data_IF_357507386113
#
_entry.id   IF_357507386113
#
_cell.length_a   1.000
_cell.length_b   1.000
_cell.length_c   1.000
_cell.angle_alpha   90.00
_cell.angle_beta   90.00
_cell.angle_gamma   90.00
#
_symmetry.space_group_name_H-M   'P 1'
#
loop_
_entity.id
_entity.type
_entity.pdbx_description
1 polymer ?
#
# COMPACT_ATOMS: atom_id res chain seq x y z
N UNK A 1 35.16 -4.05 6.13
CA UNK A 1 34.24 -5.02 6.37
C UNK A 1 33.54 -4.16 5.22
N UNK A 2 33.16 -4.97 3.97
CA UNK A 2 32.29 -4.59 3.20
C UNK A 2 30.69 -3.71 3.44
N UNK A 3 30.41 -2.60 3.27
CA UNK A 3 29.68 -1.41 3.89
C UNK A 3 27.94 -2.39 3.11
N UNK A 4 27.62 -3.43 2.78
CA UNK A 4 26.68 -4.13 2.28
C UNK A 4 26.61 -5.11 3.63
N UNK A 5 27.60 -5.53 4.72
CA UNK A 5 28.22 -6.44 5.38
C UNK A 5 27.33 -5.89 7.10
N UNK A 6 28.19 -4.45 7.30
CA UNK A 6 27.78 -3.33 8.20
C UNK A 6 26.13 -3.14 7.75
N UNK A 7 25.65 -2.95 7.15
CA UNK A 7 24.46 -2.91 6.96
C UNK A 7 23.51 -3.78 7.67
N UNK A 8 23.78 -4.90 6.85
CA UNK A 8 23.03 -6.12 7.45
C UNK A 8 22.94 -6.24 8.88
N UNK A 9 24.49 -6.18 9.34
CA UNK A 9 24.51 -6.41 10.76
C UNK A 9 23.83 -5.22 11.83
N UNK A 10 23.44 -3.80 10.96
CA UNK A 10 22.67 -3.02 12.00
C UNK A 10 21.36 -3.25 11.94
N UNK A 11 20.68 -4.16 10.66
CA UNK A 11 19.39 -4.63 10.45
C UNK A 11 19.00 -5.99 11.25
N UNK A 12 20.19 -6.70 11.34
CA UNK A 12 19.68 -7.76 12.44
C UNK A 12 19.72 -6.95 14.08
N UNK A 13 20.88 -5.99 14.28
CA UNK A 13 21.21 -5.86 15.83
C UNK A 13 19.48 -4.84 15.55
N UNK A 14 19.15 -4.29 14.92
CA UNK A 14 18.43 -3.21 15.04
C UNK A 14 16.62 -4.18 15.33
N UNK A 15 16.18 -5.03 14.12
CA UNK A 15 15.09 -5.82 14.36
C UNK A 15 15.21 -7.31 15.63
N UNK A 16 16.39 -7.36 16.06
CA UNK A 16 16.62 -8.57 16.48
C UNK A 16 16.31 -9.94 15.73
N UNK A 17 17.26 -9.51 14.77
CA UNK A 17 16.73 -11.27 13.51
C UNK A 17 17.99 -11.62 13.44
N UNK A 18 18.21 -13.03 13.44
CA UNK A 18 19.38 -13.68 12.51
C UNK A 18 19.46 -13.39 11.54
N UNK A 19 20.86 -13.47 10.98
CA UNK A 19 21.55 -13.52 9.63
C UNK A 19 20.75 -13.79 8.51
N UNK A 20 19.99 -14.91 8.50
CA UNK A 20 19.60 -15.84 7.54
C UNK A 20 18.00 -15.11 7.58
N UNK A 21 16.99 -14.50 8.73
CA UNK A 21 16.33 -14.51 8.38
C UNK A 21 16.22 -12.40 7.40
N UNK A 22 17.35 -11.79 8.38
CA UNK A 22 17.72 -10.77 7.85
C UNK A 22 17.80 -10.59 6.37
N UNK A 23 18.48 -11.56 5.99
CA UNK A 23 18.88 -11.52 4.26
C UNK A 23 17.68 -12.05 3.49
N UNK A 24 16.84 -13.04 4.23
CA UNK A 24 16.02 -13.11 3.54
C UNK A 24 14.82 -12.19 3.09
N UNK A 25 14.70 -11.40 3.78
CA UNK A 25 13.36 -10.36 4.49
C UNK A 25 14.71 -8.81 3.37
N UNK A 26 15.08 -8.52 3.45
CA UNK A 26 16.20 -7.30 2.88
C UNK A 26 17.25 -7.50 1.79
N UNK A 27 17.72 -8.54 1.67
CA UNK A 27 18.22 -9.29 0.33
C UNK A 27 17.64 -9.86 -0.72
N UNK A 28 17.42 -10.66 -0.30
CA UNK A 28 16.30 -11.53 -1.40
C UNK A 28 15.00 -11.20 -2.49
N UNK A 29 14.79 -9.88 -1.77
CA UNK A 29 13.72 -8.97 -2.51
C UNK A 29 14.43 -8.82 -3.95
N UNK A 30 13.39 -8.82 -5.18
CA UNK A 30 13.14 -8.43 -6.10
C UNK A 30 13.76 -7.28 -6.55
N UNK A 31 12.96 -6.67 -5.51
CA UNK A 31 13.58 -4.66 -5.84
C UNK A 31 14.74 -4.17 -5.03
N UNK A 32 15.46 -5.40 -4.68
CA UNK A 32 16.50 -5.13 -3.55
C UNK A 32 17.45 -4.48 -4.87
N UNK A 33 18.75 -3.27 -4.17
CA UNK A 33 19.07 -3.08 -4.96
C UNK A 33 20.49 -2.46 -4.20
N UNK A 34 22.14 -2.31 -4.14
CA UNK A 34 22.73 -1.79 -3.24
C UNK A 34 22.24 -0.39 -3.33
N UNK A 35 22.16 0.45 -4.41
CA UNK A 35 22.08 1.89 -4.38
C UNK A 35 20.66 2.31 -3.69
N UNK A 36 19.80 1.51 -3.42
CA UNK A 36 18.76 1.87 -2.42
C UNK A 36 18.90 2.34 -0.98
N UNK A 37 19.97 1.44 -0.46
CA UNK A 37 20.30 1.50 0.51
C UNK A 37 20.95 3.06 1.31
N UNK A 38 20.62 3.50 2.41
CA UNK A 38 21.30 4.75 2.82
C UNK A 38 21.44 4.17 4.24
N UNK A 39 22.53 5.01 4.66
CA UNK A 39 22.94 4.86 5.96
C UNK A 39 23.45 6.21 6.98
N UNK A 40 23.75 6.02 7.78
CA UNK A 40 23.87 7.26 8.86
C UNK A 40 25.38 6.91 9.71
N UNK A 41 26.55 7.70 9.32
CA UNK A 41 27.66 7.01 10.54
C UNK A 41 28.18 8.03 11.28
N UNK A 42 28.26 7.98 12.30
CA UNK A 42 28.50 8.63 13.35
C UNK A 42 30.07 8.23 13.57
N UNK A 43 30.99 9.51 13.39
CA UNK A 43 32.24 9.29 13.70
C UNK A 43 32.65 8.86 15.37
N UNK A 44 33.34 7.85 15.48
CA UNK A 44 33.87 7.13 16.97
C UNK A 44 35.31 7.02 16.87
N UNK A 45 35.78 7.72 17.77
CA UNK A 45 37.24 7.95 18.13
C UNK A 45 37.90 7.90 16.37
N UNK A 46 38.59 7.21 16.12
CA UNK A 46 38.89 7.97 14.83
C UNK A 46 38.37 7.04 13.66
N UNK A 47 37.43 5.90 13.86
CA UNK A 47 37.02 5.31 12.78
C UNK A 47 35.53 5.92 12.42
N UNK A 48 34.59 5.68 11.38
CA UNK A 48 33.35 6.11 11.03
C UNK A 48 32.32 4.54 11.43
N UNK A 49 31.49 4.70 12.29
CA UNK A 49 30.35 3.33 12.86
C UNK A 49 29.08 3.65 12.04
N UNK A 50 28.73 2.80 11.58
CA UNK A 50 27.35 2.99 10.59
C UNK A 50 26.01 2.40 11.74
N UNK A 51 25.38 3.11 11.77
CA UNK A 51 24.53 3.26 13.20
C UNK A 51 23.19 3.38 12.89
N UNK A 52 22.86 4.05 11.86
CA UNK A 52 20.92 4.17 11.49
C UNK A 52 21.13 3.53 9.75
N UNK A 53 20.34 2.89 9.50
CA UNK A 53 19.80 2.28 8.21
C UNK A 53 18.50 2.53 8.07
N UNK A 54 18.51 2.63 6.04
CA UNK A 54 16.92 2.37 5.35
C UNK A 54 16.98 2.33 4.28
N UNK A 55 15.97 1.45 3.55
CA UNK A 55 16.04 1.23 2.13
C UNK A 55 15.10 1.84 1.68
N UNK A 56 15.58 2.74 0.19
CA UNK A 56 14.76 3.78 -0.69
C UNK A 56 14.24 2.88 -1.88
N UNK A 57 13.27 2.07 -1.63
CA UNK A 57 12.68 1.24 -2.87
C UNK A 57 12.33 2.18 -4.18
N UNK A 58 12.33 1.65 -5.40
CA UNK A 58 11.86 2.79 -6.71
C UNK A 58 10.54 1.92 -6.36
N UNK A 59 9.15 2.49 -6.67
CA UNK A 59 7.79 0.79 -6.62
C UNK A 59 6.81 2.62 -7.58
N UNK A 60 5.79 1.32 -7.98
CA UNK A 60 4.68 2.31 -8.21
C UNK A 60 3.56 1.46 -8.20
N UNK A 61 2.93 2.35 -7.45
CA UNK A 61 1.75 2.29 -6.43
C UNK A 61 0.19 3.00 -7.57
N UNK A 62 -1.17 2.16 -7.48
CA UNK A 62 -2.54 2.61 -7.76
C UNK A 62 -2.58 3.49 -7.02
N UNK A 63 -3.11 4.62 -7.67
CA UNK A 63 -4.10 5.64 -7.19
C UNK A 63 -5.37 5.79 -7.68
N UNK A 64 -6.72 5.16 -7.54
CA UNK A 64 -7.59 5.42 -8.50
C UNK A 64 -7.24 4.49 -9.76
N UNK A 65 -7.38 5.39 -10.95
CA UNK A 65 -6.76 4.48 -12.48
C UNK A 65 -5.23 5.23 -13.00
N UNK A 66 -4.59 5.84 -11.73
CA UNK A 66 -3.08 6.25 -12.15
C UNK A 66 -2.42 5.63 -11.32
N UNK A 67 -1.13 5.11 -12.18
CA UNK A 67 -0.11 4.66 -11.60
C UNK A 67 0.87 5.93 -11.14
N UNK A 68 1.36 6.19 -10.11
CA UNK A 68 2.07 7.13 -9.30
C UNK A 68 3.64 6.73 -9.08
N UNK A 69 4.15 6.81 -9.43
CA UNK A 69 5.60 6.30 -9.15
C UNK A 69 5.80 7.05 -7.60
N UNK A 70 6.56 5.79 -7.06
CA UNK A 70 6.61 6.31 -5.60
C UNK A 70 8.01 5.65 -5.00
N UNK A 71 8.16 6.15 -3.62
CA UNK A 71 9.45 5.19 -2.74
C UNK A 71 9.02 4.69 -1.67
N UNK A 72 8.66 2.93 -1.63
CA UNK A 72 8.88 2.04 -0.48
C UNK A 72 10.10 2.42 0.84
N UNK A 73 9.83 2.60 1.55
CA UNK A 73 10.65 3.14 2.61
C UNK A 73 10.42 2.00 3.96
N UNK A 74 11.73 1.06 3.64
CA UNK A 74 12.06 -0.21 4.27
C UNK A 74 13.27 -0.42 4.99
N UNK A 75 13.27 -1.33 5.79
CA UNK A 75 14.55 -1.43 6.78
C UNK A 75 14.68 -0.26 7.86
N UNK A 76 13.79 0.73 8.46
CA UNK A 76 14.31 1.78 9.40
C UNK A 76 14.44 1.53 10.13
N UNK A 77 15.89 1.37 10.49
CA UNK A 77 16.43 1.07 12.04
C UNK A 77 17.62 1.89 12.00
N UNK A 78 18.13 1.60 14.16
CA UNK A 78 18.87 2.26 14.45
C UNK A 78 19.47 1.22 15.18
N UNK A 79 20.99 1.27 15.78
CA UNK A 79 21.51 0.01 16.56
C UNK A 79 20.94 0.41 17.92
N UNK A 80 21.04 -0.36 19.26
CA UNK A 80 19.94 -0.57 19.97
C UNK A 80 21.12 0.78 20.70
N UNK A 81 21.73 0.55 21.17
CA UNK A 81 22.81 1.75 21.87
C UNK A 81 23.08 3.08 21.57
N UNK A 82 22.19 3.44 19.93
CA UNK A 82 22.13 4.87 19.46
C UNK A 82 20.96 5.24 19.63
N UNK A 83 19.63 4.48 19.75
CA UNK A 83 18.38 4.98 19.71
C UNK A 83 18.56 6.10 20.67
N UNK A 84 17.14 6.95 20.51
CA UNK A 84 16.61 8.14 21.04
C UNK A 84 17.34 8.90 21.05
N UNK A 85 18.31 9.04 19.94
CA UNK A 85 19.36 10.69 19.21
C UNK A 85 18.74 10.94 18.64
N UNK A 86 17.46 10.28 18.06
CA UNK A 86 17.04 11.48 16.76
C UNK A 86 17.88 11.15 15.29
N UNK A 87 18.67 10.23 15.31
CA UNK A 87 19.12 9.49 14.14
C UNK A 87 18.35 8.99 13.29
N UNK A 88 17.28 8.21 13.67
CA UNK A 88 16.51 7.50 12.43
C UNK A 88 15.90 8.40 11.92
N UNK A 89 15.25 9.73 12.44
CA UNK A 89 14.60 10.87 12.06
C UNK A 89 15.63 11.85 11.18
N UNK A 90 16.87 11.50 11.55
CA UNK A 90 17.56 12.74 10.38
C UNK A 90 18.33 12.16 9.15
N UNK A 91 17.96 10.55 8.90
CA UNK A 91 18.25 10.01 8.22
C UNK A 91 17.00 9.82 7.14
N UNK A 92 15.34 10.05 7.98
CA UNK A 92 14.77 9.84 7.58
C UNK A 92 14.39 11.39 6.28
N UNK A 93 14.50 12.34 7.13
CA UNK A 93 14.48 13.24 6.61
C UNK A 93 15.26 13.54 5.63
N UNK A 94 16.56 13.03 5.68
CA UNK A 94 17.91 13.45 4.69
C UNK A 94 17.59 12.63 3.25
N UNK A 95 16.58 11.86 3.32
CA UNK A 95 16.31 10.48 2.00
C UNK A 95 14.98 11.28 1.50
N UNK A 96 13.91 11.99 2.16
CA UNK A 96 13.09 12.51 1.54
C UNK A 96 13.30 13.65 1.00
N UNK A 97 14.22 14.62 1.33
CA UNK A 97 14.98 15.77 0.72
C UNK A 97 15.87 15.45 -0.51
N UNK A 98 16.64 14.16 -0.13
CA UNK A 98 17.20 13.69 -1.76
C UNK A 98 15.51 13.26 -2.58
N UNK A 99 15.24 12.41 -2.42
CA UNK A 99 13.67 12.18 -3.06
C UNK A 99 13.27 13.29 -3.75
N UNK A 100 12.62 13.85 -2.56
CA UNK A 100 12.61 15.19 -3.47
C UNK A 100 13.18 16.49 -4.71
N UNK A 101 14.40 16.25 -4.27
CA UNK A 101 15.85 16.89 -5.07
C UNK A 101 15.24 15.74 -6.66
N UNK A 102 15.23 14.59 -6.39
CA UNK A 102 14.74 13.95 -7.73
C UNK A 102 13.48 13.95 -8.51
N UNK A 103 12.42 14.96 -7.87
CA UNK A 103 10.90 15.07 -7.95
C UNK A 103 10.29 13.96 -7.65
N UNK A 104 10.85 12.95 -7.19
CA UNK A 104 9.83 11.96 -6.22
C UNK A 104 8.52 12.40 -6.18
N UNK A 105 7.29 12.15 -7.16
CA UNK A 105 6.15 12.69 -6.68
C UNK A 105 5.77 12.00 -4.55
N UNK A 106 5.86 10.56 -4.24
CA UNK A 106 5.35 10.01 -3.33
C UNK A 106 6.09 9.15 -2.86
N UNK A 107 6.38 9.35 -1.19
CA UNK A 107 6.68 7.93 -0.38
C UNK A 107 5.46 7.13 0.02
N UNK A 108 5.83 5.79 0.16
CA UNK A 108 5.16 4.86 0.97
C UNK A 108 5.74 3.66 1.78
N UNK A 109 5.31 3.54 3.32
CA UNK A 109 5.65 2.67 3.88
C UNK A 109 4.76 2.17 5.03
N UNK A 110 5.21 0.61 5.46
CA UNK A 110 4.41 0.10 6.26
C UNK A 110 5.03 0.50 8.21
N UNK A 111 4.17 0.88 8.35
CA UNK A 111 4.67 1.52 10.09
C UNK A 111 4.68 0.54 10.94
N UNK A 112 5.71 0.20 12.06
CA UNK A 112 5.55 0.04 13.20
C UNK A 112 5.15 1.02 14.13
N UNK A 113 5.67 2.44 14.01
CA UNK A 113 4.90 3.03 15.00
C UNK A 113 4.90 4.32 14.02
N UNK A 114 3.42 4.45 13.76
CA UNK A 114 2.80 5.77 13.29
C UNK A 114 2.59 6.60 13.61
N UNK A 115 3.09 7.14 14.91
CA UNK A 115 3.35 8.29 15.93
C UNK A 115 4.53 8.36 15.32
N UNK A 116 5.39 8.24 15.37
CA UNK A 116 7.30 8.44 14.69
C UNK A 116 6.89 8.96 13.54
N UNK A 117 6.26 8.32 12.46
CA UNK A 117 6.16 8.69 11.45
C UNK A 117 5.67 9.86 10.97
N UNK A 118 4.25 9.84 12.01
CA UNK A 118 3.32 11.14 11.68
C UNK A 118 3.92 12.41 11.88
N UNK A 119 5.07 12.53 12.40
CA UNK A 119 6.03 13.99 13.22
C UNK A 119 6.71 14.34 12.05
N UNK A 120 6.93 13.06 10.72
CA UNK A 120 7.92 13.49 9.98
C UNK A 120 6.91 13.92 8.34
N UNK A 121 5.45 14.07 8.69
CA UNK A 121 4.87 14.28 7.11
C UNK A 121 3.95 13.36 7.01
N UNK A 122 4.06 12.01 7.12
CA UNK A 122 3.35 10.87 6.81
C UNK A 122 2.06 10.72 7.60
N UNK A 123 1.34 10.18 6.74
CA UNK A 123 -0.03 9.50 7.47
C UNK A 123 -0.78 8.14 6.90
N UNK A 124 -1.27 7.93 7.88
CA UNK A 124 -2.19 6.38 7.81
C UNK A 124 -3.33 6.44 6.67
N UNK A 125 -2.73 5.91 5.48
CA UNK A 125 -3.77 6.34 4.01
C UNK A 125 -4.75 4.85 3.81
N UNK A 126 -4.39 3.88 4.32
CA UNK A 126 -4.67 2.69 3.86
C UNK A 126 -4.96 1.56 5.00
N UNK A 127 -6.04 0.87 4.90
CA UNK A 127 -6.13 -0.05 6.17
C UNK A 127 -6.63 -1.36 5.09
N UNK A 128 -6.08 -2.56 5.94
CA UNK A 128 -6.30 -3.89 5.34
C UNK A 128 -7.25 -4.57 6.40
N UNK A 129 -8.75 -4.66 6.54
CA UNK A 129 -9.08 -5.90 6.51
C UNK A 129 -8.86 -7.19 6.78
N UNK A 130 -8.61 -8.05 7.83
CA UNK A 130 -8.23 -9.03 8.72
C UNK A 130 -9.52 -10.17 8.45
N UNK A 131 -10.13 -10.60 7.84
CA UNK A 131 -11.21 -11.69 8.48
C UNK A 131 -10.96 -13.00 8.81
N UNK A 132 -11.10 -13.66 9.70
CA UNK A 132 -10.87 -15.08 9.61
C UNK A 132 -12.18 -15.56 10.45
N UNK A 133 -12.43 -16.60 9.27
CA UNK A 133 -13.63 -17.69 9.11
C UNK A 133 -13.28 -18.98 9.71
N UNK A 134 -14.29 -19.94 10.13
CA UNK A 134 -14.20 -21.47 9.62
C UNK A 134 -14.27 -21.54 8.36
N UNK A 135 -13.44 -22.60 7.75
CA UNK A 135 -14.39 -22.99 6.29
C UNK A 135 -15.56 -23.68 6.09
N UNK A 136 -16.19 -24.46 6.76
CA UNK A 136 -17.80 -24.04 6.95
C UNK A 136 -18.52 -23.01 6.82
N UNK A 137 -18.30 -22.33 7.28
CA UNK A 137 -18.53 -20.81 7.04
C UNK A 137 -18.97 -20.22 5.48
N UNK A 138 -18.01 -20.69 5.03
CA UNK A 138 -17.75 -20.42 3.02
C UNK A 138 -19.05 -21.07 2.39
N UNK A 139 -19.69 -20.38 1.50
CA UNK A 139 -20.34 -21.00 0.41
C UNK A 139 -19.72 -22.56 -0.59
N UNK A 140 -20.70 -23.37 -0.63
CA UNK A 140 -20.13 -24.54 -0.93
C UNK A 140 -21.04 -24.22 -2.01
N UNK A 141 -20.13 -24.57 -3.68
CA UNK A 141 -20.73 -24.23 -4.69
C UNK A 141 -20.13 -25.33 -5.49
N UNK A 142 -21.16 -26.25 -5.92
CA UNK A 142 -20.63 -26.92 -7.32
C UNK A 142 -20.10 -26.50 -8.44
N UNK A 143 -18.53 -26.83 -8.15
CA UNK A 143 -17.58 -26.02 -9.26
C UNK A 143 -16.69 -26.53 -10.22
N UNK A 144 -15.98 -26.55 -11.12
CA UNK A 144 -14.49 -26.89 -11.76
C UNK A 144 -13.66 -27.04 -10.73
N UNK A 145 -12.82 -27.89 -10.47
CA UNK A 145 -11.95 -28.02 -9.44
C UNK A 145 -10.70 -26.73 -10.05
N UNK A 146 -10.42 -26.27 -8.88
CA UNK A 146 -9.16 -25.45 -9.58
C UNK A 146 -7.82 -26.57 -9.52
N UNK A 147 -6.56 -26.27 -10.60
CA UNK A 147 -5.19 -26.43 -10.67
C UNK A 147 -4.01 -25.73 -10.08
N UNK A 148 -3.02 -26.81 -10.05
CA UNK A 148 -1.43 -26.14 -9.45
C UNK A 148 -1.48 -25.36 -11.26
N UNK A 149 -0.77 -23.91 -10.30
CA UNK A 149 0.17 -23.23 -11.28
C UNK A 149 1.10 -23.48 -11.84
N UNK A 150 1.73 -23.68 -13.37
CA UNK A 150 2.71 -23.79 -14.31
C UNK A 150 3.70 -23.41 -14.40
N UNK A 151 5.00 -22.87 -15.14
CA UNK A 151 5.35 -21.80 -15.58
C UNK A 151 4.85 -21.36 -16.71
N UNK A 152 3.92 -21.89 -17.72
CA UNK A 152 3.61 -21.40 -18.71
C UNK A 152 2.60 -20.36 -18.48
N UNK A 153 1.87 -20.82 -17.53
CA UNK A 153 0.58 -19.68 -16.97
C UNK A 153 1.02 -18.48 -16.53
N UNK A 154 2.22 -18.13 -16.18
CA UNK A 154 2.94 -16.62 -15.69
C UNK A 154 2.04 -15.46 -16.50
N UNK A 155 2.41 -15.29 -17.81
CA UNK A 155 1.76 -14.14 -18.49
C UNK A 155 0.22 -14.62 -18.37
N UNK A 156 -0.67 -15.44 -18.52
CA UNK A 156 -1.92 -15.20 -18.27
C UNK A 156 -1.84 -15.03 -16.48
N UNK A 157 -1.56 -14.81 -15.34
CA UNK A 157 -1.70 -14.49 -14.24
C UNK A 157 -1.10 -13.02 -14.66
N UNK A 158 -0.37 -12.74 -14.58
CA UNK A 158 -0.35 -11.34 -15.17
C UNK A 158 -1.24 -10.53 -15.75
N UNK A 159 -1.66 -10.69 -16.77
CA UNK A 159 -3.00 -10.34 -17.58
C UNK A 159 -3.85 -10.45 -16.59
N UNK A 160 -4.36 -11.61 -16.00
CA UNK A 160 -5.41 -11.36 -14.79
C UNK A 160 -5.10 -10.43 -13.95
N UNK A 161 -4.40 -10.22 -13.35
CA UNK A 161 -3.98 -9.00 -12.26
C UNK A 161 -4.11 -7.76 -12.77
N UNK A 162 -3.73 -7.19 -13.78
CA UNK A 162 -3.91 -6.43 -14.19
C UNK A 162 -5.04 -5.59 -14.60
N UNK A 163 -5.50 -6.36 -15.47
CA UNK A 163 -7.27 -6.60 -15.95
C UNK A 163 -7.70 -6.69 -14.25
N UNK A 164 -7.87 -7.20 -13.40
CA UNK A 164 -8.65 -7.37 -12.36
C UNK A 164 -8.53 -7.15 -10.67
N UNK A 165 -7.06 -7.50 -11.01
CA UNK A 165 -6.35 -7.62 -9.24
C UNK A 165 -6.01 -5.65 -8.55
N UNK A 166 -5.46 -5.38 -10.02
CA UNK A 166 -4.82 -4.33 -9.68
C UNK A 166 -5.37 -2.92 -9.98
N UNK A 167 -6.71 -3.15 -9.77
CA UNK A 167 -7.78 -1.81 -9.59
C UNK A 167 -7.91 -1.15 -8.19
N UNK A 168 -7.46 -1.71 -7.26
CA UNK A 168 -7.42 -1.20 -6.25
C UNK A 168 -6.48 -0.17 -5.66
N UNK A 169 -7.32 0.94 -5.12
CA UNK A 169 -6.02 2.07 -4.53
C UNK A 169 -5.33 1.53 -3.68
N UNK A 170 -3.78 1.50 -3.75
CA UNK A 170 -2.95 1.00 -3.01
C UNK A 170 -2.23 -0.23 -3.54
N UNK A 171 -2.94 -1.01 -4.51
CA UNK A 171 -2.06 -2.16 -5.30
C UNK A 171 -1.01 -1.70 -5.96
N UNK A 172 0.18 -2.69 -5.66
CA UNK A 172 1.34 -2.03 -6.78
C UNK A 172 1.43 -2.49 -8.46
N UNK A 173 1.71 -1.96 -9.02
CA UNK A 173 2.08 -2.20 -10.48
C UNK A 173 3.90 -3.27 -10.55
N UNK A 174 3.45 -4.73 -10.62
CA UNK A 174 4.38 -5.18 -10.52
C UNK A 174 5.09 -5.34 -11.81
N UNK A 175 6.32 -5.69 -11.62
CA UNK A 175 6.97 -5.39 -12.86
C UNK A 175 7.53 -7.32 -13.08
N UNK A 176 8.44 -7.38 -13.92
CA UNK A 176 8.50 -9.00 -14.20
C UNK A 176 8.95 -9.92 -13.29
N UNK A 177 10.05 -9.01 -12.80
CA UNK A 177 10.61 -9.57 -11.71
C UNK A 177 9.93 -9.98 -10.22
N UNK A 178 8.99 -8.70 -10.09
CA UNK A 178 8.15 -9.50 -8.56
C UNK A 178 8.10 -10.69 -9.62
N UNK A 179 7.19 -10.24 -10.20
CA UNK A 179 5.97 -11.85 -10.35
C UNK A 179 6.77 -12.79 -10.69
N UNK A 180 7.99 -13.15 -11.32
CA UNK A 180 9.13 -14.06 -11.17
C UNK A 180 9.07 -14.69 -9.75
N UNK A 181 9.44 -13.47 -8.76
CA UNK A 181 10.21 -13.81 -7.57
C UNK A 181 8.32 -14.21 -6.81
N UNK A 182 7.22 -13.64 -6.94
CA UNK A 182 5.99 -13.99 -6.12
C UNK A 182 5.78 -15.87 -7.03
N UNK A 183 5.81 -15.46 -8.19
CA UNK A 183 5.66 -17.47 -8.65
C UNK A 183 6.44 -18.54 -8.44
N UNK A 184 7.97 -18.14 -8.19
CA UNK A 184 8.52 -19.30 -7.98
C UNK A 184 8.82 -19.80 -6.25
N UNK A 185 8.24 -18.40 -5.62
CA UNK A 185 8.38 -18.03 -3.59
C UNK A 185 7.62 -18.44 -3.15
N UNK A 186 6.44 -18.19 -3.70
CA UNK A 186 4.97 -18.90 -3.17
C UNK A 186 4.67 -20.07 -3.27
N UNK A 187 4.78 -21.19 -2.75
CA UNK A 187 4.57 -22.59 -3.32
C UNK A 187 3.09 -22.80 -3.49
N UNK A 188 2.02 -22.09 -3.64
CA UNK A 188 0.64 -22.50 -3.63
C UNK A 188 0.05 -21.37 -4.41
N UNK A 189 0.18 -21.53 -5.58
CA UNK A 189 -0.95 -20.89 -6.36
C UNK A 189 -1.40 -21.58 -7.70
N UNK A 190 -2.91 -21.52 -7.18
CA UNK A 190 -4.24 -21.95 -7.85
C UNK A 190 -5.00 -21.57 -8.88
N UNK A 191 -5.27 -21.93 -9.91
CA UNK A 191 -5.99 -21.61 -10.91
C UNK A 191 -7.15 -22.08 -10.84
N UNK A 192 -7.98 -20.92 -11.36
CA UNK A 192 -9.81 -21.51 -12.01
C UNK A 192 -9.48 -21.23 -13.12
N UNK A 193 -9.53 -21.99 -14.08
CA UNK A 193 -10.15 -22.11 -15.78
C UNK A 193 -11.37 -21.59 -15.66
N UNK A 194 -11.36 -20.96 -17.58
CA UNK A 194 -12.73 -20.84 -17.78
C UNK A 194 -13.33 -20.88 -19.09
N UNK A 195 -13.65 -20.40 -20.51
CA UNK A 195 -14.04 -20.39 -21.36
C UNK A 195 -12.76 -19.89 -21.90
N UNK A 196 -12.26 -18.98 -21.65
CA UNK A 196 -11.25 -17.80 -22.40
C UNK A 196 -10.03 -18.27 -21.85
N UNK A 197 -9.66 -19.17 -20.96
CA UNK A 197 -8.33 -19.77 -20.58
C UNK A 197 -8.87 -19.62 -18.83
N UNK A 198 -7.87 -18.68 -17.79
CA UNK A 198 -7.30 -18.68 -16.88
C UNK A 198 -8.48 -17.29 -16.44
N UNK A 199 -9.37 -17.74 -15.60
CA UNK A 199 -10.49 -16.53 -15.38
C UNK A 199 -10.60 -16.18 -13.64
N UNK A 200 -9.56 -16.98 -12.87
CA UNK A 200 -9.29 -16.57 -11.74
C UNK A 200 -7.79 -17.60 -10.89
N UNK A 201 -6.96 -17.15 -10.57
CA UNK A 201 -6.31 -17.46 -8.65
C UNK A 201 -6.49 -17.04 -7.66
N UNK A 202 -5.86 -18.09 -7.10
CA UNK A 202 -5.70 -17.79 -5.38
C UNK A 202 -3.80 -18.06 -5.00
N UNK A 203 -3.02 -17.15 -4.25
CA UNK A 203 -2.32 -17.30 -3.59
C UNK A 203 -2.27 -17.68 -2.12
N UNK A 204 -1.95 -18.58 -1.36
CA UNK A 204 -2.20 -18.62 0.39
C UNK A 204 -0.72 -19.72 0.40
N UNK A 205 -0.57 -19.33 1.61
CA UNK A 205 0.44 -20.33 2.88
C UNK A 205 -0.43 -21.23 4.13
N UNK A 206 0.35 -21.64 4.52
CA UNK A 206 -0.24 -22.06 5.75
C UNK A 206 0.31 -21.63 7.73
N UNK A 207 -0.37 -20.63 8.14
CA UNK A 207 0.17 -20.44 9.54
C UNK A 207 -0.64 -21.20 10.39
N UNK A 208 0.25 -20.84 11.58
CA UNK A 208 -0.41 -21.74 13.15
C UNK A 208 0.07 -23.35 12.77
N UNK A 209 0.94 -23.41 12.52
CA UNK A 209 1.55 -24.78 11.93
C UNK A 209 0.15 -25.94 11.28
N UNK A 210 0.37 -24.93 10.28
CA UNK A 210 -0.71 -25.56 9.76
C UNK A 210 -2.54 -25.77 10.05
N UNK A 211 -2.78 -25.13 10.80
CA UNK A 211 -4.24 -25.12 10.95
C UNK A 211 -5.21 -23.87 10.41
N UNK A 212 -4.09 -22.80 9.97
CA UNK A 212 -4.36 -21.74 9.44
C UNK A 212 -4.09 -21.83 8.28
N UNK A 213 -5.52 -21.47 6.57
CA UNK A 213 -5.14 -21.08 5.69
C UNK A 213 -4.97 -19.48 5.04
N UNK A 214 -4.28 -18.66 5.19
CA UNK A 214 -4.14 -17.46 4.97
C UNK A 214 -4.27 -17.04 3.06
N UNK A 215 -5.01 -17.06 2.82
CA UNK A 215 -5.13 -15.87 1.32
C UNK A 215 -4.44 -14.84 1.31
N UNK A 216 -3.55 -15.46 0.64
CA UNK A 216 -2.59 -13.92 0.46
C UNK A 216 -2.84 -12.81 -0.74
N UNK A 217 -3.35 -13.13 -1.64
CA UNK A 217 -4.13 -12.98 -2.90
C UNK A 217 -5.11 -13.86 -3.19
N UNK A 218 -6.44 -13.22 -3.55
CA UNK A 218 -7.32 -13.73 -4.70
C UNK A 218 -7.48 -12.98 -5.63
N UNK A 219 -8.10 -13.17 -7.27
CA UNK A 219 -8.29 -12.14 -8.08
C UNK A 219 -9.21 -13.37 -9.14
N UNK A 220 -10.09 -12.72 -9.58
CA UNK A 220 -11.34 -12.98 -10.53
C UNK A 220 -11.53 -12.47 -11.35
N UNK A 221 -12.28 -12.99 -12.73
CA UNK A 221 -12.72 -12.21 -13.41
C UNK A 221 -14.50 -12.45 -13.78
N UNK A 222 -14.51 -13.50 -13.78
CA UNK A 222 -16.04 -13.98 -13.46
C UNK A 222 -16.47 -14.74 -12.35
N UNK A 223 -17.70 -14.80 -12.65
CA UNK A 223 -18.85 -15.43 -10.77
C UNK A 223 -17.95 -16.93 -11.04
N UNK A 224 -18.12 -17.51 -11.98
CA UNK A 224 -17.61 -18.79 -12.01
C UNK A 224 -16.15 -19.30 -11.47
N UNK A 225 -15.58 -18.21 -12.21
CA UNK A 225 -13.81 -18.37 -10.97
C UNK A 225 -13.97 -18.41 -9.56
N UNK A 226 -15.03 -17.25 -9.03
CA UNK A 226 -15.14 -17.21 -8.06
C UNK A 226 -15.72 -17.96 -7.29
N UNK A 227 -16.64 -18.56 -7.71
CA UNK A 227 -17.35 -19.73 -6.90
C UNK A 227 -16.79 -20.81 -6.78
N UNK A 228 -15.80 -21.43 -7.93
CA UNK A 228 -14.56 -21.83 -8.15
C UNK A 228 -13.44 -22.20 -6.47
N UNK A 229 -12.81 -21.00 -6.64
CA UNK A 229 -11.90 -20.94 -5.61
C UNK A 229 -12.65 -20.95 -4.21
N UNK A 230 -14.06 -20.24 -4.01
CA UNK A 230 -14.70 -20.36 -2.78
C UNK A 230 -15.15 -22.00 -2.59
N UNK A 231 -15.18 -22.39 -3.66
CA UNK A 231 -15.58 -24.16 -2.92
C UNK A 231 -14.76 -24.94 -2.93
N UNK A 232 -13.34 -24.44 -3.66
CA UNK A 232 -12.31 -24.86 -3.07
C UNK A 232 -11.40 -24.88 -1.45
N UNK A 233 -11.92 -23.82 -1.13
CA UNK A 233 -11.57 -22.50 -0.14
C UNK A 233 -12.54 -23.87 1.34
N UNK A 234 -13.74 -23.72 0.64
CA UNK A 234 -14.79 -24.34 1.60
C UNK A 234 -14.56 -26.10 2.19
N UNK A 235 -13.97 -26.22 0.89
CA UNK A 235 -13.54 -27.79 1.08
C UNK A 235 -12.47 -28.38 2.14
N UNK A 236 -11.78 -27.75 2.11
CA UNK A 236 -10.49 -27.78 3.00
C UNK A 236 -11.16 -27.69 3.91
N UNK A 237 -12.20 -28.24 4.81
CA UNK A 237 -12.62 -27.92 6.47
C UNK A 237 -12.30 -29.00 7.20
N UNK A 238 -11.82 -30.26 6.64
CA UNK A 238 -11.23 -31.40 7.52
C UNK A 238 -9.21 -30.86 7.55
N UNK A 239 -9.04 -30.08 6.58
CA UNK A 239 -7.64 -29.99 6.77
C UNK A 239 -7.12 -29.00 7.59
N UNK A 240 -7.90 -27.54 7.39
CA UNK A 240 -8.22 -26.33 8.75
C UNK A 240 -8.59 -26.13 9.16
N UNK A 241 -8.67 -25.63 10.26
CA UNK A 241 -9.47 -24.75 11.87
C UNK A 241 -10.25 -23.36 10.56
N UNK A 242 -9.12 -22.58 10.28
CA UNK A 242 -9.64 -21.61 10.16
C UNK A 242 -9.34 -20.90 8.51
N UNK A 243 -9.58 -20.02 7.90
CA UNK A 243 -9.32 -19.25 6.34
C UNK A 243 -8.99 -17.99 7.11
N UNK A 244 -7.96 -17.28 6.72
CA UNK A 244 -7.35 -15.72 7.03
C UNK A 244 -7.60 -14.99 5.54
N UNK A 245 -8.33 -14.22 5.22
CA UNK A 245 -8.15 -13.05 4.24
C UNK A 245 -7.86 -12.04 4.63
N UNK A 246 -6.71 -11.50 3.40
CA UNK A 246 -6.04 -10.24 3.86
C UNK A 246 -6.21 -9.55 2.24
N UNK A 247 -7.94 -9.23 2.33
CA UNK A 247 -8.21 -8.62 1.12
C UNK A 247 -8.75 -7.16 1.40
N UNK A 248 -8.24 -6.31 0.53
CA UNK A 248 -9.30 -5.34 0.31
C UNK A 248 -10.50 -4.91 0.33
N UNK A 249 -10.91 -4.03 0.92
CA UNK A 249 -12.59 -4.11 1.70
C UNK A 249 -13.00 -4.33 0.67
N UNK A 250 -13.36 -3.60 -0.88
CA UNK A 250 -13.94 -3.79 -1.47
C UNK A 250 -13.98 -5.34 -2.30
N UNK A 251 -12.97 -5.71 -1.96
CA UNK A 251 -12.72 -7.49 -2.88
C UNK A 251 -13.56 -8.37 -1.92
N UNK A 252 -13.41 -7.93 0.00
CA UNK A 252 -13.93 -8.36 0.56
C UNK A 252 -15.52 -8.83 0.22
N UNK A 253 -16.18 -7.58 -0.06
CA UNK A 253 -17.47 -7.51 0.04
C UNK A 253 -17.97 -8.01 -1.55
N UNK A 254 -17.21 -8.35 -2.54
CA UNK A 254 -17.79 -8.42 -3.61
C UNK A 254 -17.57 -10.34 -3.68
N UNK A 255 -16.56 -11.01 -2.23
CA UNK A 255 -17.22 -12.29 -2.18
C UNK A 255 -18.53 -12.84 -1.54
N UNK A 256 -19.37 -11.95 -1.51
CA UNK A 256 -20.89 -12.13 -1.03
C UNK A 256 -21.05 -13.23 -0.09
N UNK A 257 -19.44 -13.12 1.05
CA UNK A 257 -19.93 -13.87 2.28
C UNK A 257 -20.99 -13.40 3.29
N UNK A 258 -22.04 -13.70 3.08
CA UNK A 258 -23.11 -13.01 4.13
C UNK A 258 -22.83 -14.16 4.99
N UNK A 259 -22.45 -14.37 6.34
CA UNK A 259 -22.32 -14.89 7.69
C UNK A 259 -23.51 -16.01 7.98
N UNK A 260 -24.75 -15.75 7.00
CA UNK A 260 -25.78 -16.26 7.63
C UNK A 260 -26.10 -18.08 6.93
N UNK A 261 -25.75 -18.62 6.34
CA UNK A 261 -25.84 -20.06 6.28
C UNK A 261 -25.42 -21.01 7.33
N UNK A 262 -25.17 -20.81 8.01
CA UNK A 262 -25.31 -21.34 9.64
C UNK A 262 -25.21 -20.10 10.15
N UNK A 263 -26.38 -20.03 11.18
CA UNK A 263 -26.25 -18.93 11.83
C UNK A 263 -25.91 -19.45 13.86
N UNK A 264 -25.07 -19.49 14.35
CA UNK A 264 -24.37 -20.02 15.49
C UNK A 264 -25.83 -20.27 16.60
N UNK A 265 -25.32 -21.06 17.00
CA UNK A 265 -26.68 -21.69 18.08
C UNK A 265 -26.65 -20.65 19.10
N UNK A 266 -25.81 -19.82 19.37
CA UNK A 266 -25.60 -18.67 20.42
C UNK A 266 -25.52 -17.11 19.36
N UNK A 267 -26.87 -16.62 19.42
CA UNK A 267 -27.12 -15.04 18.83
C UNK A 267 -25.66 -14.23 18.86
N UNK A 268 -25.21 -14.39 20.43
CA UNK A 268 -23.76 -13.60 20.40
C UNK A 268 -22.66 -13.89 20.19
N UNK A 269 -22.61 -15.21 19.65
CA UNK A 269 -21.34 -15.68 18.71
C UNK A 269 -21.01 -15.15 17.60
N UNK A 270 -19.96 -14.30 17.35
CA UNK A 270 -19.94 -13.95 15.88
C UNK A 270 -19.30 -15.13 14.76
N UNK A 271 -20.44 -14.61 14.00
CA UNK A 271 -20.03 -15.82 12.43
C UNK A 271 -18.55 -15.94 12.27
N UNK A 272 -17.84 -14.60 12.08
CA UNK A 272 -16.68 -14.41 11.78
C UNK A 272 -16.00 -12.91 12.40
N UNK A 273 -14.57 -12.85 12.58
CA UNK A 273 -13.95 -11.69 13.45
C UNK A 273 -13.42 -11.11 12.29
N UNK A 274 -13.55 -9.16 12.31
CA UNK A 274 -12.63 -8.56 11.25
C UNK A 274 -11.76 -7.86 12.04
N UNK A 275 -10.58 -7.72 11.76
CA UNK A 275 -10.05 -7.08 12.61
C UNK A 275 -8.74 -5.92 11.45
N UNK A 276 -9.35 -4.39 11.25
CA UNK A 276 -8.93 -3.63 11.22
C UNK A 276 -7.17 -3.12 11.27
N UNK A 277 -6.83 -3.56 9.97
CA UNK A 277 -5.51 -2.97 10.67
C UNK A 277 -4.69 -2.10 9.68
N UNK A 278 -4.65 -1.01 10.20
CA UNK A 278 -4.03 0.35 9.87
C UNK A 278 -2.42 0.12 9.53
N UNK A 279 -2.32 0.00 7.92
CA UNK A 279 -0.81 -0.71 7.22
C UNK A 279 -0.20 -0.23 6.50
N UNK A 280 -0.84 1.09 5.74
CA UNK A 280 -0.42 2.07 4.33
C UNK A 280 -0.08 3.73 4.68
N UNK A 281 1.46 4.23 5.23
CA UNK A 281 1.21 5.10 5.43
C UNK A 281 1.98 5.16 4.52
N UNK A 282 1.83 7.14 3.75
CA UNK A 282 2.33 7.74 2.74
C UNK A 282 2.65 8.81 3.11
N UNK A 283 3.18 9.81 2.40
CA UNK A 283 3.63 10.94 2.26
C UNK A 283 4.39 11.80 1.11
N UNK A 284 3.52 12.87 0.59
CA UNK A 284 3.85 13.70 -0.95
C UNK A 284 5.03 13.85 -0.02
N UNK A 285 6.26 13.52 -1.19
CA UNK A 285 7.40 14.01 -1.58
C UNK A 285 7.32 15.43 -2.09
N UNK A 286 7.11 15.28 -3.64
CA UNK A 286 7.25 16.73 -4.38
C UNK A 286 5.26 16.82 -4.37
N UNK A 287 4.90 18.15 -4.06
CA UNK A 287 3.12 17.80 -4.06
C UNK A 287 3.31 18.36 -5.31
N UNK A 288 3.59 18.89 -6.10
CA UNK A 288 3.65 19.06 -7.55
C UNK A 288 3.66 18.04 -8.58
N UNK A 289 4.97 17.00 -8.23
CA UNK A 289 4.70 15.92 -9.24
C UNK A 289 3.55 14.71 -8.90
N UNK A 290 3.23 14.39 -7.83
CA UNK A 290 2.16 14.07 -7.33
C UNK A 290 0.92 14.50 -7.76
N UNK A 291 0.25 15.92 -7.91
CA UNK A 291 -0.54 16.55 -8.33
C UNK A 291 -0.80 16.21 -9.94
N UNK A 292 0.69 17.01 -10.90
CA UNK A 292 0.68 16.64 -11.92
C UNK A 292 0.24 15.18 -12.33
N UNK A 293 0.70 13.93 -11.72
CA UNK A 293 0.92 12.60 -11.75
C UNK A 293 -1.13 11.99 -11.64
N UNK A 294 -1.31 12.60 -10.84
CA UNK A 294 -2.87 12.54 -10.41
C UNK A 294 -3.51 13.12 -11.43
N UNK A 295 -3.79 13.83 -11.26
CA UNK A 295 -4.40 14.89 -12.32
C UNK A 295 -4.13 14.83 -14.05
N UNK A 296 -3.27 14.48 -14.71
CA UNK A 296 -3.29 14.27 -15.78
C UNK A 296 -4.10 14.15 -16.54
N UNK A 297 -3.99 14.46 -17.39
CA UNK A 297 -5.52 14.02 -17.99
C UNK A 297 -6.83 14.70 -17.75
N UNK A 298 -7.09 15.03 -16.53
CA UNK A 298 -8.15 15.07 -15.75
C UNK A 298 -9.09 16.15 -15.94
N UNK A 299 -10.44 15.91 -16.99
CA UNK A 299 -10.91 17.25 -17.03
C UNK A 299 -11.41 17.99 -15.95
N UNK A 300 -11.27 19.60 -16.21
CA UNK A 300 -12.52 19.95 -15.21
C UNK A 300 -13.30 19.88 -15.09
N UNK A 301 -13.36 19.92 -13.62
CA UNK A 301 -14.93 19.56 -13.35
C UNK A 301 -16.06 20.77 -13.97
N UNK A 302 -17.47 20.54 -14.11
CA UNK A 302 -18.33 21.61 -13.78
C UNK A 302 -18.65 22.71 -13.57
N UNK A 303 -17.90 24.54 -13.54
CA UNK A 303 -17.98 25.51 -12.32
C UNK A 303 -16.40 25.37 -11.73
N UNK A 304 -15.57 24.76 -12.29
CA UNK A 304 -14.79 24.94 -11.65
C UNK A 304 -13.98 26.50 -11.55
N UNK A 305 -13.46 26.58 -10.42
CA UNK A 305 -12.47 27.74 -9.97
C UNK A 305 -11.35 27.55 -10.11
N UNK A 306 -10.34 28.44 -10.50
CA UNK A 306 -8.79 28.06 -9.87
C UNK A 306 -8.99 28.87 -8.49
N UNK A 307 -7.92 27.62 -7.80
CA UNK A 307 -7.76 27.72 -6.66
C UNK A 307 -6.08 27.42 -6.28
N UNK A 308 -5.53 28.37 -5.36
CA UNK A 308 -3.79 28.08 -4.83
C UNK A 308 -3.75 27.11 -4.05
N UNK A 309 -3.39 26.18 -3.74
CA UNK A 309 -3.03 25.45 -2.71
C UNK A 309 -1.78 24.96 -2.20
N UNK A 310 -1.62 25.66 -1.06
CA UNK A 310 -0.25 25.81 0.07
C UNK A 310 -0.20 24.33 1.16
N UNK A 311 1.16 23.93 0.47
CA UNK A 311 1.03 22.59 1.67
C UNK A 311 2.32 22.83 2.68
N UNK A 312 1.51 22.78 3.79
CA UNK A 312 2.33 23.50 5.14
C UNK A 312 3.30 22.32 5.94
N UNK A 313 4.18 22.00 6.00
CA UNK A 313 4.96 20.85 7.14
C UNK A 313 4.60 21.90 8.75
N UNK A 314 4.12 21.80 9.13
CA UNK A 314 4.40 22.48 10.39
C UNK A 314 4.79 24.20 10.40
N UNK A 315 5.21 24.32 11.58
CA UNK A 315 6.09 25.75 11.50
C UNK A 315 7.86 25.69 11.11
N UNK A 316 8.09 24.41 10.18
CA UNK A 316 9.54 24.38 9.64
C UNK A 316 9.72 25.51 8.46
N UNK A 317 8.83 26.10 7.85
CA UNK A 317 8.79 27.06 6.68
C UNK A 317 8.72 26.00 5.55
N UNK A 318 8.70 24.96 5.47
CA UNK A 318 9.40 23.94 4.27
C UNK A 318 7.89 23.85 3.72
N UNK A 319 7.65 24.26 2.44
CA UNK A 319 6.40 24.49 1.96
C UNK A 319 5.87 24.28 0.26
N UNK A 320 5.16 23.45 -0.63
CA UNK A 320 4.98 24.05 -1.83
C UNK A 320 3.84 24.96 -1.90
N UNK A 321 4.12 26.05 -3.04
CA UNK A 321 2.24 26.48 -3.14
C UNK A 321 2.54 26.38 -4.56
N UNK A 322 1.28 25.85 -5.26
CA UNK A 322 0.56 25.45 -6.25
C UNK A 322 -0.69 26.04 -7.00
N UNK A 323 -0.83 26.66 -8.05
CA UNK A 323 -2.41 26.21 -8.24
C UNK A 323 -2.54 25.65 -9.79
N UNK A 324 -3.89 25.29 -8.69
CA UNK A 324 -5.13 24.52 -9.74
C UNK A 324 -5.55 25.48 -10.80
N UNK A 325 -5.49 25.49 -12.41
CA UNK A 325 -5.84 26.19 -13.07
C UNK A 325 -6.65 24.94 -14.42
N UNK A 326 -7.54 25.67 -15.12
CA UNK A 326 -7.90 24.91 -16.48
C UNK A 326 -7.21 25.97 -17.60
N UNK A 327 -6.75 24.92 -18.13
CA UNK A 327 -6.42 25.26 -19.85
C UNK A 327 -7.44 24.28 -20.83
N UNK A 328 -8.24 25.32 -21.24
CA UNK A 328 -9.25 24.26 -22.37
C UNK A 328 -10.21 23.78 -20.84
N UNK A 329 -10.18 22.51 -21.79
CA UNK A 329 -11.08 21.56 -20.45
C UNK A 329 -9.75 20.68 -19.75
N UNK A 330 -8.71 20.79 -19.99
CA UNK A 330 -7.73 20.61 -19.14
C UNK A 330 -7.26 20.88 -17.51
N UNK A 331 -7.03 20.28 -16.51
CA UNK A 331 -6.49 20.80 -15.53
C UNK A 331 -4.99 20.96 -16.17
N UNK A 332 -4.79 21.74 -15.11
CA UNK A 332 -2.60 22.30 -15.05
C UNK A 332 -2.22 22.66 -13.80
N UNK A 333 -1.70 22.31 -13.00
CA UNK A 333 -0.50 22.58 -11.82
C UNK A 333 0.80 23.73 -12.15
N UNK A 334 0.21 24.19 -11.91
CA UNK A 334 1.28 25.48 -12.22
C UNK A 334 1.72 26.16 -10.60
N UNK A 335 2.50 27.23 -11.09
CA UNK A 335 2.97 28.01 -9.44
C UNK A 335 1.53 28.49 -9.11
N UNK A 336 1.83 28.98 -7.58
CA UNK A 336 0.74 29.60 -6.99
C UNK A 336 0.77 31.15 -7.44
N UNK A 337 -0.69 31.48 -7.27
CA UNK A 337 -1.15 32.77 -7.75
C UNK A 337 -1.95 33.61 -6.51
N UNK A 338 -1.46 34.74 -6.20
CA UNK A 338 -1.53 35.61 -4.83
C UNK A 338 -3.53 35.56 -4.79
N UNK A 339 -3.75 36.03 -6.33
CA UNK A 339 -5.45 36.78 -5.94
C UNK A 339 -6.28 35.46 -6.42
N UNK A 340 -5.89 34.47 -5.99
CA UNK A 340 -6.76 33.38 -5.89
C UNK A 340 -7.24 33.21 -4.48
N UNK A 341 -7.93 32.22 -4.25
CA UNK A 341 -8.18 31.49 -3.25
C UNK A 341 -6.86 30.76 -2.64
N UNK A 342 -6.35 30.38 -1.29
CA UNK A 342 -5.28 29.53 -0.93
C UNK A 342 -6.05 28.85 0.69
N UNK A 343 -6.19 27.55 -0.79
CA UNK A 343 -6.55 26.50 0.19
C UNK A 343 -5.37 25.78 0.75
N UNK A 344 -5.35 26.00 2.36
CA UNK A 344 -3.58 25.19 3.33
C UNK A 344 -3.90 23.98 3.46
N UNK A 345 -3.11 23.14 3.37
CA UNK A 345 -3.22 21.74 4.01
C UNK A 345 -1.92 21.25 4.70
N UNK A 346 -1.77 20.53 5.45
CA UNK A 346 -0.80 19.61 5.87
C UNK A 346 -0.07 18.51 4.82
N UNK A 347 1.08 17.76 4.71
CA UNK A 347 1.57 17.07 3.59
C UNK A 347 0.00 15.45 4.43
N UNK A 348 0.30 15.48 5.50
CA UNK A 348 -1.05 14.48 6.17
C UNK A 348 -2.47 14.62 5.35
N UNK A 349 -2.59 15.70 5.43
CA UNK A 349 -4.09 16.24 4.40
C UNK A 349 -4.36 15.72 3.13
N UNK A 350 -2.88 16.40 2.33
CA UNK A 350 -3.17 16.12 1.01
C UNK A 350 -2.51 14.46 1.02
N UNK A 351 -2.09 13.73 1.58
CA UNK A 351 -1.86 12.21 1.44
C UNK A 351 -3.09 11.52 1.68
N UNK A 352 -4.25 11.94 2.64
CA UNK A 352 -5.40 11.35 2.87
C UNK A 352 -6.17 11.98 1.35
N UNK A 353 -6.04 12.93 0.78
CA UNK A 353 -6.94 13.66 -0.07
C UNK A 353 -6.51 13.09 -1.33
N UNK A 354 -5.31 12.63 -1.66
CA UNK A 354 -4.98 12.13 -2.46
C UNK A 354 -4.95 10.53 -3.03
N UNK A 355 -5.13 9.71 -1.73
CA UNK A 355 -5.19 8.37 -1.47
C UNK A 355 -7.61 8.26 -1.40
N UNK A 356 -7.76 9.43 -1.11
CA UNK A 356 -9.11 9.42 -0.57
C UNK A 356 -9.94 8.29 0.63
N UNK A 357 -9.04 8.53 1.36
CA UNK A 357 -9.16 7.86 2.18
C UNK A 357 -10.38 8.09 3.36
N UNK A 358 -10.86 9.31 2.87
CA UNK A 358 -12.21 10.03 3.43
C UNK A 358 -11.82 10.80 2.54
N UNK A 359 -13.70 11.15 2.70
CA UNK A 359 -14.35 12.00 1.65
C UNK A 359 -13.76 13.69 1.73
N UNK A 360 -14.15 14.40 1.11
CA UNK A 360 -13.72 15.64 1.38
C UNK A 360 -14.65 16.77 2.55
N UNK A 361 -16.08 15.92 2.33
CA UNK A 361 -16.82 16.04 3.85
C UNK A 361 -16.44 15.89 4.67
N UNK A 362 -16.01 14.71 4.74
CA UNK A 362 -15.49 14.22 6.27
C UNK A 362 -14.32 14.75 6.84
N UNK A 363 -13.24 15.00 5.81
CA UNK A 363 -12.15 15.96 5.86
C UNK A 363 -12.15 17.34 6.63
N UNK A 364 -13.45 18.09 5.69
CA UNK A 364 -14.09 19.23 6.36
C UNK A 364 -14.76 19.23 7.86
N UNK A 365 -15.48 18.24 8.22
CA UNK A 365 -16.01 17.97 9.26
C UNK A 365 -14.92 17.81 10.18
N UNK A 366 -13.92 17.31 9.94
CA UNK A 366 -13.04 16.96 11.10
C UNK A 366 -11.57 18.46 11.32
N UNK A 367 -12.19 19.22 10.50
CA UNK A 367 -11.23 20.48 10.28
C UNK A 367 -9.89 20.23 9.93
N UNK A 368 -9.65 19.52 9.42
CA UNK A 368 -8.16 19.14 8.32
C UNK A 368 -8.28 19.75 6.94
N UNK A 369 -8.95 20.24 6.43
CA UNK A 369 -9.28 21.33 5.10
C UNK A 369 -10.22 22.14 5.43
N UNK A 370 -10.21 23.49 4.86
CA UNK A 370 -11.25 24.33 5.36
C UNK A 370 -11.21 25.21 3.90
N UNK A 371 -12.29 25.23 3.16
CA UNK A 371 -12.71 26.21 1.63
C UNK A 371 -13.92 26.37 1.81
N UNK A 372 -14.61 27.49 0.32
CA UNK A 372 -15.66 27.62 0.21
C UNK A 372 -16.19 26.10 -0.57
N UNK A 373 -17.67 26.17 -0.95
CA UNK A 373 -18.16 25.49 -1.15
C UNK A 373 -17.91 24.88 -2.80
N UNK A 374 -17.58 25.49 -3.17
CA UNK A 374 -17.46 25.31 -5.04
C UNK A 374 -16.08 24.73 -5.26
N UNK A 375 -14.92 25.22 -4.14
CA UNK A 375 -13.68 24.37 -3.74
C UNK A 375 -13.68 22.84 -3.43
N UNK A 376 -14.47 23.11 -2.32
CA UNK A 376 -14.70 21.57 -1.93
C UNK A 376 -15.67 20.24 -2.74
N UNK A 377 -16.35 20.91 -3.76
CA UNK A 377 -16.85 20.58 -4.96
C UNK A 377 -16.07 19.94 -5.98
N UNK A 378 -15.30 20.71 -5.84
CA UNK A 378 -14.44 20.50 -7.19
C UNK A 378 -12.74 19.57 -6.64
N UNK A 379 -12.80 19.40 -5.46
CA UNK A 379 -12.13 18.57 -4.91
C UNK A 379 -12.92 17.17 -4.44
N UNK A 380 -13.54 17.12 -3.90
CA UNK A 380 -14.48 16.06 -4.09
C UNK A 380 -14.63 14.89 -5.68
N UNK A 381 -14.89 15.77 -6.60
CA UNK A 381 -14.71 15.35 -8.07
C UNK A 381 -13.62 14.73 -8.89
N UNK A 382 -12.40 15.73 -8.07
CA UNK A 382 -11.26 15.65 -8.31
C UNK A 382 -10.80 14.12 -7.20
N UNK A 383 -10.94 13.91 -6.42
CA UNK A 383 -10.04 12.99 -4.88
C UNK A 383 -11.45 12.23 -4.13
N UNK A 384 -12.40 11.58 -5.29
CA UNK A 384 -13.47 10.50 -4.91
C UNK A 384 -12.64 10.03 -3.77
N UNK A 385 -13.57 9.33 -2.66
CA UNK A 385 -13.45 8.64 -1.51
C UNK A 385 -13.25 7.11 -2.46
N UNK A 386 -11.90 6.45 -1.59
CA UNK A 386 -11.64 5.15 -2.00
C UNK A 386 -11.34 4.64 -0.44
N UNK A 387 -11.07 2.95 -0.84
CA UNK A 387 -10.72 2.16 0.06
C UNK A 387 -9.24 1.81 0.30
N UNK A 388 -8.49 2.57 0.45
CA UNK A 388 -7.03 2.24 0.08
C UNK A 388 -6.14 0.76 0.82
N UNK A 389 -5.93 0.04 0.24
CA UNK A 389 -4.78 -1.08 1.05
C UNK A 389 -4.35 -1.63 0.06
N UNK A 390 -2.46 -1.95 1.16
CA UNK A 390 -1.66 -2.73 0.28
C UNK A 390 -1.93 -4.07 0.75
N UNK A 391 -2.05 -4.94 -0.54
CA UNK A 391 -2.05 -6.70 0.06
C UNK A 391 -0.71 -6.70 0.42
N UNK A 392 -0.36 -7.94 1.60
CA UNK A 392 0.76 -8.66 2.26
C UNK A 392 1.67 -9.37 1.33
N UNK A 393 0.97 -9.47 0.26
CA UNK A 393 1.88 -10.03 -0.92
C UNK A 393 2.67 -9.12 -1.69
N UNK A 394 2.25 -7.83 -1.50
CA UNK A 394 3.19 -6.50 -2.48
C UNK A 394 4.31 -5.64 -1.03
N UNK A 395 4.47 -6.63 -0.13
CA UNK A 395 5.07 -6.04 1.01
C UNK A 395 6.49 -5.75 0.73
N UNK A 396 7.48 -4.47 1.12
CA UNK A 396 8.86 -4.08 0.59
C UNK A 396 9.48 -4.41 1.57
#
# INVERSE_FOLDING_TARGET
MDESEEFLQVICAGFNLDRRTARRFFYDDPYFEVNQRWGLWLRHWSEWKLVSVLTAVPLTIRIGSRAVPCYGISGVTTLPEYRRRGLASALLRAVVDALRAEGAPLAILQAFDHKFYRKHGWETVGYLPQVRLAPAQLPRYDAPPLRRAYPDDLEAVIRLYDACGARYTGSLVRDERRWQYLFWNIPNLWLADGQDGIEGYLFYDFVDSGWTLRVREMVWRTEAARRAILGWLAANEESVKAIEFNLPLEAWQQLGISGWQSPPSDPHTPVYTIQVLPQLMARPVSCRALLETLLAETPAPDGFQPFTLAVRNGNSGDGETLSLTAQGSALVVGDGQPDQFTLTLTPQTLALLAFGTFSVAELHARRMLHAPDAVLHTLEMLFPERRPALTPIDYF
#
